data_IF_935623009663
#
_entry.id   IF_935623009663
#
_cell.length_a   1.000
_cell.length_b   1.000
_cell.length_c   1.000
_cell.angle_alpha   90.00
_cell.angle_beta   90.00
_cell.angle_gamma   90.00
#
_symmetry.space_group_name_H-M   'P 1'
#
loop_
_entity.id
_entity.type
_entity.pdbx_description
1 polymer ?
#
# COMPACT_ATOMS: atom_id res chain seq x y z
N UNK A 1 -8.99 6.58 -22.24
CA UNK A 1 -8.49 4.97 -21.36
C UNK A 1 -8.95 5.82 -19.82
N UNK A 2 -9.32 4.72 -19.02
CA UNK A 2 -9.75 4.46 -17.88
C UNK A 2 -8.67 3.75 -17.10
N UNK A 3 -8.34 3.87 -16.09
CA UNK A 3 -7.23 3.07 -15.11
C UNK A 3 -7.81 3.01 -13.83
N UNK A 4 -7.66 1.70 -13.47
CA UNK A 4 -8.16 1.04 -11.95
C UNK A 4 -6.80 0.43 -11.58
N UNK A 5 -6.30 1.64 -10.95
CA UNK A 5 -4.82 1.38 -10.24
C UNK A 5 -5.31 0.22 -8.86
N UNK A 6 -3.97 -0.58 -8.97
CA UNK A 6 -3.57 -1.29 -7.96
C UNK A 6 -3.46 -0.38 -6.75
N UNK A 7 -2.92 -0.95 -5.03
CA UNK A 7 -2.49 -0.40 -4.02
C UNK A 7 -1.43 0.35 -4.20
N UNK A 8 -1.39 1.51 -4.27
CA UNK A 8 -0.03 2.25 -4.48
C UNK A 8 0.75 2.43 -3.68
N UNK A 9 2.12 2.16 -3.83
CA UNK A 9 3.22 2.18 -2.58
C UNK A 9 4.52 3.27 -2.95
N UNK A 10 5.20 3.11 -2.03
CA UNK A 10 6.69 3.64 -2.54
C UNK A 10 6.78 5.39 -1.97
N UNK A 11 8.07 6.00 -2.55
CA UNK A 11 8.17 7.72 -1.53
C UNK A 11 7.89 8.46 -2.50
N UNK A 12 6.96 9.45 -2.43
CA UNK A 12 6.67 10.74 -3.06
C UNK A 12 6.95 12.05 -2.37
N UNK A 13 6.99 13.48 -2.92
CA UNK A 13 6.91 14.71 -2.07
C UNK A 13 5.95 14.61 -0.91
N UNK A 14 4.79 13.96 -1.07
CA UNK A 14 3.95 13.72 -0.07
C UNK A 14 3.72 12.46 0.61
N UNK A 15 4.77 11.90 1.23
CA UNK A 15 4.50 10.39 2.10
C UNK A 15 3.02 10.65 2.55
N UNK A 16 1.73 9.10 1.79
CA UNK A 16 1.02 8.88 2.16
C UNK A 16 1.27 7.73 3.14
N UNK A 17 2.08 7.16 4.67
CA UNK A 17 1.93 6.91 5.41
C UNK A 17 0.94 5.92 5.53
N UNK A 18 -0.21 6.12 5.21
CA UNK A 18 -1.48 5.71 5.69
C UNK A 18 -1.80 4.85 4.81
N UNK A 19 -1.16 4.57 3.38
CA UNK A 19 -0.96 3.03 2.51
C UNK A 19 -0.68 1.87 3.27
N UNK A 20 -0.86 1.34 2.68
CA UNK A 20 -0.98 -0.27 3.52
C UNK A 20 0.89 -0.39 3.26
N UNK A 21 1.57 -0.59 2.40
CA UNK A 21 2.16 -0.70 2.14
C UNK A 21 3.79 0.10 3.08
N UNK A 22 3.49 1.27 2.87
CA UNK A 22 4.16 2.45 3.29
C UNK A 22 3.85 2.59 4.91
N UNK A 23 2.50 2.25 5.43
CA UNK A 23 2.24 1.72 7.44
C UNK A 23 3.15 0.77 7.44
N UNK A 24 2.98 -0.39 7.02
CA UNK A 24 3.88 -1.81 7.31
C UNK A 24 5.17 -1.65 7.79
N UNK A 25 5.84 -0.85 6.19
CA UNK A 25 7.37 -0.21 6.15
C UNK A 25 7.64 0.76 7.41
N UNK A 26 6.81 1.75 8.07
CA UNK A 26 7.05 2.73 8.64
C UNK A 26 6.93 2.08 10.06
N UNK A 27 5.90 1.04 10.62
CA UNK A 27 6.03 0.21 11.62
C UNK A 27 7.22 -0.37 11.94
N UNK A 28 7.79 -0.89 10.71
CA UNK A 28 9.18 -2.09 10.45
C UNK A 28 9.90 -1.26 11.42
N UNK A 29 10.16 0.17 10.64
CA UNK A 29 11.11 0.73 10.86
C UNK A 29 11.33 1.60 12.67
N UNK A 30 10.14 1.82 12.91
CA UNK A 30 9.85 2.78 14.36
C UNK A 30 9.80 1.57 15.35
N UNK A 31 10.13 0.49 14.93
CA UNK A 31 10.06 -0.77 16.11
C UNK A 31 8.41 -1.16 16.23
N UNK A 32 7.38 -0.57 15.84
CA UNK A 32 6.17 -0.78 16.43
C UNK A 32 5.46 -1.63 16.03
N UNK A 33 5.17 -2.51 17.03
CA UNK A 33 4.15 -4.26 16.93
C UNK A 33 2.81 -3.14 15.79
N UNK A 34 2.77 -4.36 15.26
CA UNK A 34 2.13 -4.16 14.21
C UNK A 34 0.77 -5.51 14.37
N UNK A 35 -0.60 -4.75 14.59
CA UNK A 35 -1.62 -5.58 14.38
C UNK A 35 -2.28 -5.98 13.34
N UNK A 36 -2.16 -7.12 12.52
CA UNK A 36 -2.92 -7.73 11.28
C UNK A 36 -3.99 -8.52 11.52
N UNK A 37 -4.89 -7.74 10.96
CA UNK A 37 -6.10 -8.36 10.65
C UNK A 37 -6.73 -8.74 9.34
N UNK A 38 -7.36 -9.58 9.11
CA UNK A 38 -7.27 -10.69 7.87
C UNK A 38 -6.37 -10.67 7.05
N UNK A 39 -5.54 -11.69 7.57
CA UNK A 39 -4.42 -11.88 7.46
C UNK A 39 -4.15 -12.37 5.79
N UNK A 40 -4.63 -13.14 5.43
CA UNK A 40 -4.58 -13.66 4.04
C UNK A 40 -5.65 -12.85 3.10
N UNK A 41 -6.25 -11.93 3.56
CA UNK A 41 -6.84 -10.47 2.08
C UNK A 41 -5.77 -10.25 1.33
N UNK A 42 -5.94 -10.58 0.04
CA UNK A 42 -4.72 -10.73 -0.98
C UNK A 42 -5.10 -8.97 -1.61
N UNK A 43 -4.13 -8.38 -2.04
CA UNK A 43 -4.09 -7.11 -2.56
C UNK A 43 -3.00 -7.16 -3.33
N UNK A 44 -3.07 -6.36 -4.65
CA UNK A 44 -2.23 -5.90 -5.87
C UNK A 44 -1.58 -4.74 -5.20
N UNK A 45 -0.57 -4.79 -5.65
CA UNK A 45 0.69 -3.33 -5.51
C UNK A 45 0.98 -3.09 -6.67
N UNK A 46 1.51 -1.69 -6.71
CA UNK A 46 1.96 -0.75 -7.87
C UNK A 46 2.94 -0.37 -7.40
N UNK A 47 4.17 0.22 -7.50
CA UNK A 47 5.17 1.57 -7.40
C UNK A 47 4.38 3.18 -7.93
N UNK A 48 4.64 4.00 -7.19
CA UNK A 48 3.88 5.44 -7.73
C UNK A 48 4.84 5.89 -8.69
N UNK A 49 6.33 5.49 -9.00
CA UNK A 49 7.12 5.52 -10.31
C UNK A 49 6.47 4.93 -11.76
N UNK A 50 6.05 3.74 -11.36
CA UNK A 50 5.28 2.74 -12.46
C UNK A 50 3.91 3.47 -12.93
N UNK A 51 3.09 3.60 -12.21
CA UNK A 51 2.07 4.34 -11.92
C UNK A 51 2.49 5.69 -13.23
N UNK A 52 3.63 6.95 -13.13
CA UNK A 52 3.96 7.82 -14.15
C UNK A 52 4.48 6.99 -15.12
N UNK A 53 4.52 6.15 -15.18
CA UNK A 53 5.15 5.45 -16.25
C UNK A 53 4.04 4.82 -17.06
N UNK A 54 2.77 4.51 -16.26
CA UNK A 54 1.32 4.50 -17.26
C UNK A 54 1.13 5.30 -17.79
N UNK A 55 1.24 6.48 -17.23
CA UNK A 55 0.28 7.65 -18.03
C UNK A 55 1.26 8.40 -19.14
N UNK A 56 2.72 8.30 -19.12
CA UNK A 56 3.66 8.41 -20.34
C UNK A 56 3.48 7.79 -21.38
N UNK A 57 3.71 6.15 -21.05
CA UNK A 57 3.03 4.88 -21.85
C UNK A 57 2.03 5.25 -22.72
N UNK A 58 0.78 5.62 -22.05
CA UNK A 58 -0.54 5.66 -22.60
C UNK A 58 -0.87 7.10 -23.68
N UNK A 59 -0.33 7.97 -22.63
CA UNK A 59 -0.05 9.45 -24.09
C UNK A 59 1.02 8.84 -25.31
N UNK A 60 2.11 8.52 -24.82
CA UNK A 60 2.96 7.68 -26.39
C UNK A 60 2.05 7.00 -27.22
N UNK A 61 1.27 6.07 -26.36
CA UNK A 61 0.40 5.08 -27.72
C UNK A 61 -0.97 5.32 -27.31
N UNK A 62 -1.45 6.47 -27.25
CA UNK A 62 -3.35 7.18 -27.02
C UNK A 62 -3.78 6.12 -28.19
N UNK A 63 -3.81 6.14 -29.30
CA UNK A 63 -3.99 5.52 -30.40
C UNK A 63 -4.94 4.15 -30.38
N UNK A 64 -3.78 3.55 -29.41
CA UNK A 64 -4.34 2.11 -28.94
C UNK A 64 -5.22 1.79 -27.77
N UNK A 65 -4.76 2.85 -26.95
CA UNK A 65 -5.20 2.68 -25.07
C UNK A 65 -6.25 3.34 -25.20
N UNK A 66 -6.74 4.40 -25.90
CA UNK A 66 -8.04 5.48 -25.89
C UNK A 66 -9.28 4.38 -26.18
N UNK A 67 -10.24 4.83 -25.37
CA UNK A 67 -11.54 4.03 -25.17
C UNK A 67 -11.17 2.41 -24.22
N UNK A 68 -10.47 2.13 -23.78
CA UNK A 68 -10.25 1.01 -22.95
C UNK A 68 -10.18 1.11 -21.44
N UNK A 69 -10.29 0.07 -20.58
CA UNK A 69 -10.63 0.00 -19.28
C UNK A 69 -9.14 -1.04 -18.75
N UNK A 70 -7.99 -0.33 -18.02
CA UNK A 70 -7.29 -1.43 -17.37
C UNK A 70 -6.66 -1.41 -16.47
N UNK A 71 -6.72 -2.49 -15.48
CA UNK A 71 -5.99 -2.43 -14.55
C UNK A 71 -4.97 -2.04 -14.51
N UNK A 72 -4.37 -1.84 -13.59
CA UNK A 72 -2.72 -1.46 -13.85
C UNK A 72 -2.21 -1.32 -12.03
N UNK A 73 -1.29 -2.69 -12.22
CA UNK A 73 -0.61 -3.08 -11.10
C UNK A 73 0.77 -4.10 -11.08
N UNK A 74 1.68 -4.75 -10.69
CA UNK A 74 2.45 -5.43 -10.62
C UNK A 74 1.91 -7.12 -10.40
N UNK A 75 1.97 -7.57 -11.76
CA UNK A 75 1.76 -8.81 -11.71
C UNK A 75 2.13 -9.83 -10.59
N UNK A 76 3.68 -9.57 -10.30
CA UNK A 76 4.12 -10.23 -9.02
C UNK A 76 3.69 -10.22 -8.10
N UNK A 77 3.19 -8.79 -7.46
CA UNK A 77 2.62 -8.39 -5.94
C UNK A 77 1.17 -8.64 -5.60
N UNK A 78 0.74 -9.40 -6.39
CA UNK A 78 -0.78 -9.79 -6.16
C UNK A 78 -0.22 -10.86 -4.51
N UNK A 79 -0.13 -10.47 -3.22
CA UNK A 79 0.09 -10.76 -2.12
C UNK A 79 -0.71 -10.46 -0.95
N UNK A 80 -1.06 -11.71 0.22
CA UNK A 80 -1.98 -11.60 1.20
C UNK A 80 -1.10 -10.76 2.28
N UNK A 81 -2.11 -10.12 2.78
CA UNK A 81 -0.87 -9.46 3.97
C UNK A 81 -0.17 -9.55 5.22
N UNK A 82 -0.33 -10.90 4.95
CA UNK A 82 0.83 -11.56 5.68
C UNK A 82 2.12 -12.16 5.07
N UNK A 83 1.98 -12.20 3.34
CA UNK A 83 2.50 -12.11 3.08
C UNK A 83 3.70 -10.90 2.68
N UNK A 84 3.17 -9.77 2.37
CA UNK A 84 3.87 -8.61 2.37
C UNK A 84 4.87 -8.52 3.82
N UNK A 85 3.91 -8.56 4.83
CA UNK A 85 4.68 -8.88 6.39
C UNK A 85 5.99 -9.11 6.16
N UNK A 86 5.66 -10.82 5.64
CA UNK A 86 7.26 -11.27 5.71
C UNK A 86 8.27 -11.06 5.05
N UNK A 87 7.71 -10.17 3.27
CA UNK A 87 8.64 -9.84 2.62
C UNK A 87 8.86 -8.37 3.45
N UNK A 88 8.57 -7.62 4.45
CA UNK A 88 8.99 -6.72 4.65
C UNK A 88 10.35 -7.23 5.87
N UNK A 89 9.58 -8.02 6.92
CA UNK A 89 10.79 -9.05 7.52
C UNK A 89 11.91 -9.59 6.66
N UNK A 90 12.16 -9.48 5.48
CA UNK A 90 13.18 -10.06 5.06
C UNK A 90 14.32 -8.81 4.61
N UNK A 91 13.58 -8.10 5.16
CA UNK A 91 14.92 -6.61 5.24
C UNK A 91 14.80 -5.83 6.02
N UNK A 92 13.97 -6.06 6.89
CA UNK A 92 13.85 -5.95 8.62
C UNK A 92 13.75 -6.72 9.64
N UNK A 93 14.29 -7.25 9.85
CA UNK A 93 14.27 -8.87 10.95
C UNK A 93 13.80 -8.69 11.88
N UNK A 94 14.07 -7.53 12.87
CA UNK A 94 13.32 -6.65 13.64
C UNK A 94 11.54 -6.38 13.70
N UNK A 95 11.16 -6.45 12.33
CA UNK A 95 10.03 -6.18 11.94
C UNK A 95 8.73 -7.28 12.92
N UNK A 96 8.22 -6.77 13.69
CA UNK A 96 6.98 -7.67 14.73
C UNK A 96 5.94 -7.22 14.33
N UNK A 97 5.01 -8.01 14.41
CA UNK A 97 3.58 -8.06 14.20
C UNK A 97 3.01 -9.68 14.56
N UNK A 98 1.43 -9.52 15.30
CA UNK A 98 0.86 -10.35 15.83
C UNK A 98 -0.41 -9.95 14.94
N UNK A 99 -1.18 -11.38 14.83
CA UNK A 99 -2.23 -11.79 14.32
C UNK A 99 -3.44 -11.64 15.21
N UNK A 100 -4.06 -10.47 14.85
CA UNK A 100 -5.67 -10.37 15.93
C UNK A 100 -7.09 -11.25 14.93
N UNK A 101 -7.42 -11.75 15.96
CA UNK A 101 -8.87 -12.17 15.56
C UNK A 101 -9.97 -10.95 16.00
N UNK A 102 -9.68 -10.62 17.27
CA UNK A 102 -10.45 -9.55 17.98
C UNK A 102 -10.33 -7.89 16.89
N UNK A 103 -11.28 -7.76 16.24
CA UNK A 103 -11.63 -6.76 15.45
C UNK A 103 -11.81 -7.03 14.28
N UNK A 104 -11.69 -5.93 13.23
CA UNK A 104 -11.40 -6.27 11.92
C UNK A 104 -10.78 -4.66 10.70
N UNK A 105 -10.33 -5.20 10.10
CA UNK A 105 -9.75 -3.93 9.14
C UNK A 105 -10.92 -2.97 8.35
N UNK A 106 -10.96 -1.89 8.84
CA UNK A 106 -12.02 -1.34 7.22
C UNK A 106 -12.02 -1.45 6.32
N UNK A 107 -10.85 -1.55 5.75
CA UNK A 107 -10.72 -2.46 4.43
C UNK A 107 -10.83 -3.79 4.22
N UNK A 108 -11.66 -4.45 4.14
CA UNK A 108 -12.30 -5.65 3.75
C UNK A 108 -12.11 -6.33 2.35
N UNK A 109 -11.52 -5.57 1.98
CA UNK A 109 -11.29 -6.82 0.01
C UNK A 109 -10.83 -7.58 -0.11
N UNK A 110 -10.66 -7.98 -0.22
CA UNK A 110 -9.87 -9.64 -0.56
C UNK A 110 -10.08 -9.42 -1.88
N UNK A 111 -8.74 -9.39 -3.25
CA UNK A 111 -8.96 -9.78 -4.42
C UNK A 111 -7.48 -10.30 -5.15
N UNK A 112 -7.58 -10.70 -6.52
CA UNK A 112 -6.51 -10.66 -7.24
C UNK A 112 -7.03 -9.95 -8.37
N UNK A 113 -5.57 -9.09 -9.08
CA UNK A 113 -6.00 -8.51 -9.82
C UNK A 113 -5.19 -8.90 -11.32
N UNK A 114 -5.70 -8.88 -12.34
CA UNK A 114 -5.11 -9.35 -13.68
C UNK A 114 -4.72 -7.75 -14.47
N UNK A 115 -3.14 -7.74 -14.65
CA UNK A 115 -2.58 -6.70 -15.66
C UNK A 115 -2.53 -7.22 -16.81
N UNK A 116 -2.89 -8.33 -17.10
CA UNK A 116 -2.41 -8.94 -18.48
C UNK A 116 -2.96 -7.89 -19.68
N UNK A 117 -4.34 -7.44 -19.43
CA UNK A 117 -4.30 -6.60 -20.73
C UNK A 117 -4.08 -5.41 -20.93
N UNK A 118 -2.99 -4.63 -19.79
CA UNK A 118 -2.34 -3.21 -20.03
C UNK A 118 -1.10 -4.41 -20.73
N UNK A 119 -0.21 -5.01 -20.00
CA UNK A 119 0.93 -5.53 -20.08
C UNK A 119 0.92 -6.46 -21.54
N UNK A 120 0.03 -6.61 -22.06
CA UNK A 120 -0.15 -7.14 -23.51
C UNK A 120 -0.61 -6.03 -24.71
N UNK A 121 -0.11 -5.16 -24.26
CA UNK A 121 -0.05 -3.35 -25.09
C UNK A 121 0.88 -3.00 -25.17
N UNK A 122 2.34 -3.59 -24.25
CA UNK A 122 3.27 -3.64 -23.97
C UNK A 122 3.57 -2.50 -22.73
N UNK A 123 2.92 -2.26 -21.85
CA UNK A 123 3.60 -1.31 -21.08
C UNK A 123 3.69 -2.57 -19.92
N UNK A 124 5.04 -2.37 -19.08
CA UNK A 124 5.83 -3.26 -18.13
C UNK A 124 6.20 -2.67 -17.00
N UNK A 125 5.39 -2.70 -15.40
CA UNK A 125 6.32 -2.24 -14.45
C UNK A 125 7.69 -2.69 -13.88
N UNK A 126 8.43 -1.61 -13.52
CA UNK A 126 9.48 -1.67 -13.40
C UNK A 126 10.09 -1.98 -12.20
N UNK A 127 9.34 -1.12 -11.51
CA UNK A 127 9.65 -1.20 -9.94
C UNK A 127 9.25 -2.52 -9.36
N UNK A 128 10.13 -2.72 -8.71
CA UNK A 128 9.18 -4.25 -8.08
C UNK A 128 9.10 -3.60 -6.67
N UNK A 129 8.11 -4.98 -6.04
CA UNK A 129 7.91 -4.25 -4.40
C UNK A 129 9.12 -4.68 -3.40
N UNK A 130 9.94 -5.19 -3.29
CA UNK A 130 11.43 -5.24 -3.06
C UNK A 130 12.04 -3.92 -3.32
N UNK A 131 12.12 -3.12 -4.35
CA UNK A 131 12.78 -2.17 -4.70
C UNK A 131 12.09 -0.87 -3.72
N UNK A 132 10.62 -0.88 -4.05
CA UNK A 132 9.94 0.03 -2.87
C UNK A 132 9.58 -0.09 -1.90
N UNK A 133 9.97 -1.16 -1.09
CA UNK A 133 10.21 -1.23 -0.02
C UNK A 133 11.17 -0.35 0.91
N UNK A 134 13.00 -0.90 0.01
CA UNK A 134 13.88 -0.23 0.22
C UNK A 134 13.22 1.27 -0.20
N UNK A 135 12.89 1.62 -1.59
CA UNK A 135 12.90 3.00 -1.48
C UNK A 135 12.37 3.72 -0.30
N UNK A 136 11.19 3.21 0.48
CA UNK A 136 10.22 3.65 1.54
C UNK A 136 11.08 3.78 2.61
N UNK A 137 12.09 2.62 3.09
CA UNK A 137 13.18 2.99 4.05
C UNK A 137 14.06 3.74 3.73
N UNK A 138 14.61 3.84 2.99
CA UNK A 138 15.69 5.43 2.48
C UNK A 138 15.01 6.56 2.95
N UNK A 139 13.80 6.92 2.16
CA UNK A 139 13.07 8.03 2.09
C UNK A 139 12.94 8.24 3.47
N UNK A 140 11.83 7.25 4.58
CA UNK A 140 12.34 7.85 5.95
C UNK A 140 13.30 8.42 6.54
N UNK A 141 14.79 7.52 6.53
CA UNK A 141 16.22 7.68 6.85
C UNK A 141 16.14 9.34 6.45
N UNK A 142 16.02 9.86 5.56
CA UNK A 142 16.92 10.75 4.73
C UNK A 142 15.88 12.15 4.96
N UNK A 143 14.39 11.74 5.26
CA UNK A 143 14.00 12.73 6.09
C UNK A 143 13.87 13.38 7.30
N UNK A 144 14.67 12.36 7.81
CA UNK A 144 15.24 12.23 9.19
C UNK A 144 13.96 12.48 10.55
N UNK A 145 12.92 10.88 10.11
CA UNK A 145 12.21 11.36 10.69
C UNK A 145 12.42 10.28 11.98
N UNK A 146 13.63 9.04 11.93
CA UNK A 146 14.21 8.77 13.01
C UNK A 146 14.14 9.46 14.10
N UNK A 147 14.72 10.90 14.03
CA UNK A 147 14.98 12.23 15.09
C UNK A 147 13.81 12.70 15.35
N UNK A 148 12.76 12.54 14.83
CA UNK A 148 11.19 13.41 15.61
C UNK A 148 11.03 12.49 16.98
N UNK A 149 10.49 13.30 17.76
CA UNK A 149 10.06 12.54 18.98
C UNK A 149 8.65 12.08 18.94
N UNK A 150 8.93 10.55 19.35
CA UNK A 150 7.10 9.78 19.26
C UNK A 150 6.18 10.47 19.35
N UNK A 151 6.05 11.51 20.07
CA UNK A 151 4.30 12.20 20.05
C UNK A 151 3.87 12.46 18.96
N UNK A 152 5.45 13.33 17.90
CA UNK A 152 5.12 14.12 16.39
C UNK A 152 4.54 13.04 15.51
N UNK A 153 5.16 11.97 15.52
CA UNK A 153 4.91 10.62 14.39
C UNK A 153 3.47 9.71 14.80
N UNK A 154 2.63 10.09 15.76
CA UNK A 154 1.61 9.55 15.94
C UNK A 154 0.31 10.39 15.33
N UNK A 155 0.40 11.99 15.18
CA UNK A 155 -0.04 12.40 14.62
C UNK A 155 -0.95 12.52 13.29
N UNK A 156 0.58 11.71 12.73
CA UNK A 156 -0.32 11.17 10.74
C UNK A 156 -0.95 9.57 10.90
N UNK A 157 -0.42 9.32 12.49
CA UNK A 157 -0.77 7.70 11.93
C UNK A 157 -2.37 7.70 12.91
N UNK A 158 -2.54 8.57 13.50
CA UNK A 158 -3.66 8.51 14.46
C UNK A 158 -4.96 8.55 13.29
N UNK A 159 -5.22 9.17 12.29
CA UNK A 159 -6.15 10.03 11.51
C UNK A 159 -6.59 8.17 11.17
N UNK A 160 -5.86 7.24 11.26
CA UNK A 160 -6.06 5.77 10.56
C UNK A 160 -6.67 5.11 11.89
N UNK A 161 -6.64 5.28 12.92
CA UNK A 161 -7.07 4.73 14.45
C UNK A 161 -8.51 5.22 14.76
N UNK A 162 -8.77 6.57 14.37
CA UNK A 162 -9.84 7.60 14.57
C UNK A 162 -10.65 7.02 13.94
N UNK A 163 -10.65 7.14 12.79
CA UNK A 163 -11.50 6.07 12.02
C UNK A 163 -12.23 4.75 12.32
N UNK A 164 -11.37 3.91 12.62
CA UNK A 164 -11.98 2.04 12.96
C UNK A 164 -12.26 2.42 14.08
N UNK A 165 -12.31 3.42 15.54
CA UNK A 165 -12.99 3.31 17.13
C UNK A 165 -14.45 3.97 16.93
N UNK A 166 -14.72 4.88 15.54
CA UNK A 166 -15.64 5.41 15.47
C UNK A 166 -16.77 4.71 15.22
N UNK A 167 -17.04 3.61 14.45
CA UNK A 167 -17.56 2.83 14.26
C UNK A 167 -18.55 1.55 15.54
N UNK A 168 -18.48 2.16 16.52
CA UNK A 168 -19.13 1.09 17.42
C UNK A 168 -19.92 2.19 18.12
N UNK A 169 -20.94 3.34 18.16
CA UNK A 169 -21.53 4.47 18.74
C UNK A 169 -22.41 5.10 17.99
N UNK A 170 -22.97 4.11 17.26
CA UNK A 170 -24.39 4.61 16.89
C UNK A 170 -25.44 3.56 16.75
N UNK A 171 -26.07 3.12 17.47
CA UNK A 171 -27.07 2.42 17.10
C UNK A 171 -28.57 3.67 17.26
N UNK A 172 -28.71 4.07 16.25
CA UNK A 172 -30.01 5.25 16.64
C UNK A 172 -31.23 4.69 16.61
N UNK A 173 -32.00 4.53 17.39
CA UNK A 173 -33.97 4.09 17.54
C UNK A 173 -34.17 5.26 16.64
N UNK A 174 -35.08 4.81 15.23
CA UNK A 174 -35.90 5.42 15.04
C UNK A 174 -37.09 4.79 15.64
N UNK A 175 -38.15 5.84 15.55
CA UNK A 175 -39.71 5.59 16.53
C UNK A 175 -40.33 4.59 15.56
#
# INVERSE_FOLDING_TARGET
ASFRLATVFGSSFRNRVDLLVNFFVYNALFGEKLILFEPEFRRNYIHVRDIVNTFLFSMDNFEFVKNNIFNVGLSSANLTKIGLCKKIKEHIPEFDYEISHEGSDPDKRDYFVSNKKIENMGFKAEHSLQAGILDGLFSCLRRGWLNRPRSSRTDQVSHFDKHSLRGQHTKRRFP
#
